data_IF_675952898612
#
_entry.id   IF_675952898612
#
_cell.length_a   1.000
_cell.length_b   1.000
_cell.length_c   1.000
_cell.angle_alpha   90.00
_cell.angle_beta   90.00
_cell.angle_gamma   90.00
#
_symmetry.space_group_name_H-M   'P 1'
#
loop_
_entity.id
_entity.type
_entity.pdbx_description
1 polymer ?
#
# COMPACT_ATOMS: atom_id res chain seq x y z
N UNK A 1 4.61 -18.66 -16.13
CA UNK A 1 4.19 -16.72 -16.67
C UNK A 1 4.30 -16.36 -18.24
N UNK A 2 3.46 -17.66 -19.17
CA UNK A 2 3.49 -17.82 -20.39
C UNK A 2 2.56 -16.75 -21.56
N UNK A 3 1.23 -16.11 -19.94
CA UNK A 3 0.37 -15.22 -20.94
C UNK A 3 0.20 -14.05 -20.49
N UNK A 4 1.51 -13.62 -19.95
CA UNK A 4 1.87 -11.96 -20.15
C UNK A 4 2.21 -11.05 -20.81
N UNK A 5 1.41 -10.25 -20.75
CA UNK A 5 1.86 -8.85 -21.82
C UNK A 5 2.95 -8.13 -21.17
N UNK A 6 4.17 -8.09 -21.92
CA UNK A 6 4.92 -6.85 -21.58
C UNK A 6 5.12 -5.84 -22.36
N UNK A 7 5.57 -4.34 -22.06
CA UNK A 7 6.50 -4.55 -20.53
C UNK A 7 5.33 -4.85 -19.16
N UNK A 8 6.00 -5.40 -17.89
CA UNK A 8 5.24 -5.81 -17.09
C UNK A 8 5.48 -5.30 -15.67
N UNK A 9 4.99 -4.59 -15.09
CA UNK A 9 5.27 -4.46 -13.68
C UNK A 9 5.10 -5.24 -12.57
N UNK A 10 5.70 -5.59 -11.57
CA UNK A 10 5.29 -6.47 -10.44
C UNK A 10 5.42 -6.03 -9.22
N UNK A 11 4.57 -5.90 -8.48
CA UNK A 11 4.39 -5.39 -6.71
C UNK A 11 4.32 -6.78 -6.07
N UNK A 12 5.05 -6.87 -5.23
CA UNK A 12 4.94 -8.21 -4.43
C UNK A 12 5.35 -7.76 -2.60
N UNK A 13 4.01 -8.24 -1.88
CA UNK A 13 5.19 -8.03 -0.29
C UNK A 13 5.68 -9.18 0.00
N UNK A 14 6.77 -8.68 0.42
CA UNK A 14 8.27 -9.60 1.02
C UNK A 14 7.62 -9.81 2.35
N UNK A 15 7.51 -8.61 3.16
CA UNK A 15 7.65 -8.68 4.92
C UNK A 15 7.26 -7.36 5.45
N UNK A 16 6.27 -7.89 6.32
CA UNK A 16 6.24 -6.95 7.35
C UNK A 16 7.07 -7.31 9.16
N UNK A 17 7.28 -5.60 9.24
CA UNK A 17 8.22 -5.81 10.83
C UNK A 17 7.91 -4.38 11.41
N UNK A 18 8.05 -4.67 12.89
CA UNK A 18 7.93 -3.37 13.77
C UNK A 18 9.08 -2.58 13.27
N UNK A 19 9.08 -1.11 13.47
CA UNK A 19 9.84 -0.41 13.11
C UNK A 19 10.20 0.25 14.88
N UNK A 20 11.50 -0.29 15.39
CA UNK A 20 11.63 -0.11 16.72
C UNK A 20 12.35 1.39 16.91
N UNK A 21 12.76 1.92 15.86
CA UNK A 21 12.96 3.56 15.91
C UNK A 21 12.05 4.57 15.58
N UNK A 22 10.75 4.34 15.51
CA UNK A 22 9.85 4.90 15.40
C UNK A 22 8.85 4.53 16.46
N UNK A 23 9.15 3.51 17.07
CA UNK A 23 8.35 3.25 18.59
C UNK A 23 8.68 4.23 19.65
N UNK A 24 7.24 4.38 20.33
CA UNK A 24 7.10 5.23 21.10
C UNK A 24 5.79 5.03 22.11
N UNK A 25 6.07 4.81 23.41
CA UNK A 25 4.88 4.44 24.30
C UNK A 25 4.66 6.04 24.31
N UNK A 26 3.08 5.54 25.17
CA UNK A 26 2.24 6.90 26.09
C UNK A 26 0.84 7.48 25.10
N UNK A 27 0.30 7.66 25.71
CA UNK A 27 -1.11 8.54 24.64
C UNK A 27 -0.68 9.65 23.78
N UNK A 28 -1.22 10.15 22.56
CA UNK A 28 -1.35 11.00 22.27
C UNK A 28 -2.86 11.85 22.20
N UNK A 29 -2.96 13.14 22.31
CA UNK A 29 -3.99 13.81 21.83
C UNK A 29 -3.98 13.95 20.60
N UNK A 30 -5.42 13.42 19.99
CA UNK A 30 -6.16 13.30 18.48
C UNK A 30 -6.16 14.88 17.62
N UNK A 31 -5.31 14.57 16.69
CA UNK A 31 -5.87 15.86 16.24
C UNK A 31 -7.34 15.71 15.74
N UNK A 32 -8.10 15.63 15.60
CA UNK A 32 -9.84 15.09 14.95
C UNK A 32 -10.27 14.34 16.31
N UNK A 33 -11.80 14.67 16.07
CA UNK A 33 -12.70 13.82 17.05
C UNK A 33 -13.18 12.80 16.05
N UNK A 34 -13.16 11.46 16.89
CA UNK A 34 -13.58 10.41 16.54
C UNK A 34 -14.88 10.24 15.83
N UNK A 35 -14.54 9.53 15.00
CA UNK A 35 -16.38 9.41 14.75
C UNK A 35 -17.77 9.28 15.23
N UNK A 36 -18.23 9.76 15.27
CA UNK A 36 -19.78 10.13 16.14
C UNK A 36 -19.41 10.86 17.98
N UNK A 37 -18.24 11.67 17.98
CA UNK A 37 -18.04 12.36 18.66
C UNK A 37 -18.40 13.59 18.40
N UNK A 38 -17.96 14.77 19.63
CA UNK A 38 -18.03 16.27 18.81
C UNK A 38 -17.11 16.73 18.92
N UNK A 39 -16.57 17.43 17.87
CA UNK A 39 -15.48 18.09 17.81
C UNK A 39 -15.18 19.30 19.18
N UNK A 40 -14.23 19.70 19.82
CA UNK A 40 -13.84 20.45 20.72
C UNK A 40 -13.47 21.87 20.11
N UNK A 41 -13.77 22.94 21.20
CA UNK A 41 -13.87 24.27 20.72
C UNK A 41 -12.41 24.69 19.97
N UNK A 42 -11.48 24.45 20.16
CA UNK A 42 -10.03 24.90 18.84
C UNK A 42 -9.75 23.33 18.82
N UNK A 43 -9.83 23.02 17.43
CA UNK A 43 -9.14 21.42 16.88
C UNK A 43 -8.14 22.26 16.34
N UNK A 44 -7.48 23.28 15.81
CA UNK A 44 -6.12 23.72 15.56
C UNK A 44 -4.57 23.03 16.71
N UNK A 45 -5.58 23.83 17.96
CA UNK A 45 -4.63 23.00 19.13
C UNK A 45 -4.90 21.52 19.12
N UNK A 46 -4.25 20.59 19.24
CA UNK A 46 -4.24 19.25 19.45
C UNK A 46 -4.43 19.06 21.04
N UNK A 47 -3.41 19.58 21.52
CA UNK A 47 -3.15 19.29 23.06
C UNK A 47 -4.57 19.90 24.26
N UNK A 48 -5.36 20.70 23.47
CA UNK A 48 -6.97 20.80 24.01
C UNK A 48 -7.91 19.51 23.54
N UNK A 49 -7.18 18.59 22.87
CA UNK A 49 -8.02 17.10 22.20
C UNK A 49 -8.43 16.71 23.50
N UNK A 50 -9.96 16.52 23.81
CA UNK A 50 -10.33 15.43 24.93
C UNK A 50 -10.28 13.97 24.48
N UNK A 51 -9.94 13.99 23.64
CA UNK A 51 -9.68 13.00 22.72
C UNK A 51 -8.53 11.87 22.84
N UNK A 52 -7.73 10.84 23.67
CA UNK A 52 -6.72 10.48 23.36
C UNK A 52 -6.26 9.45 22.77
N UNK A 53 -5.66 9.17 22.16
CA UNK A 53 -5.79 7.42 21.89
C UNK A 53 -3.93 7.05 22.25
N UNK A 54 -3.79 5.53 22.03
CA UNK A 54 -2.54 5.01 22.33
C UNK A 54 -1.12 5.40 21.00
N UNK A 55 -0.45 5.53 21.20
CA UNK A 55 0.30 5.94 20.10
C UNK A 55 0.43 5.03 19.33
N UNK A 56 0.42 5.14 17.74
CA UNK A 56 -0.14 4.04 16.83
C UNK A 56 1.51 3.14 17.16
N UNK A 57 1.69 1.69 16.43
CA UNK A 57 2.44 0.69 16.39
C UNK A 57 3.35 0.88 15.07
N UNK A 58 4.58 1.78 14.94
CA UNK A 58 4.83 1.77 13.60
C UNK A 58 5.51 0.66 12.91
N UNK A 59 5.15 0.32 11.82
CA UNK A 59 5.49 -0.84 10.66
C UNK A 59 6.53 -0.02 9.47
N UNK A 60 7.26 -1.28 9.23
CA UNK A 60 7.68 -1.40 8.12
C UNK A 60 7.44 -2.07 7.22
N UNK A 61 6.67 -2.22 5.89
CA UNK A 61 5.84 -2.59 4.83
C UNK A 61 6.93 -2.96 3.84
N UNK A 62 7.44 -4.33 3.70
CA UNK A 62 8.71 -4.60 2.91
C UNK A 62 8.11 -4.63 1.30
N UNK A 63 8.47 -4.46 0.31
CA UNK A 63 8.13 -4.81 -1.07
C UNK A 63 9.54 -5.12 -2.27
N UNK A 64 9.12 -6.10 -2.75
CA UNK A 64 10.15 -6.28 -3.42
C UNK A 64 9.55 -5.63 -5.27
N UNK A 65 9.74 -4.78 -6.42
CA UNK A 65 9.43 -4.27 -7.58
C UNK A 65 9.98 -4.83 -8.43
N UNK A 66 9.62 -5.59 -9.24
CA UNK A 66 10.03 -6.61 -10.37
C UNK A 66 9.36 -5.31 -12.33
N UNK A 67 10.55 -5.81 -12.66
CA UNK A 67 9.99 -4.56 -14.38
C UNK A 67 10.34 -6.29 -14.97
N UNK A 68 9.79 -6.12 -16.10
CA UNK A 68 10.48 -7.57 -17.38
C UNK A 68 9.94 -6.72 -18.66
N UNK A 69 10.75 -6.82 -19.36
CA UNK A 69 10.53 -6.52 -20.96
C UNK A 69 10.94 -7.49 -21.59
N UNK A 70 10.99 -7.07 -23.26
CA UNK A 70 11.66 -7.96 -24.10
C UNK A 70 12.44 -7.57 -25.22
N UNK A 71 12.43 -6.51 -25.21
CA UNK A 71 13.56 -5.10 -25.27
C UNK A 71 14.10 -4.78 -24.54
N UNK A 72 15.14 -4.81 -24.61
CA UNK A 72 16.56 -3.50 -23.49
C UNK A 72 15.78 -2.70 -23.28
N UNK A 73 16.00 -2.77 -24.63
CA UNK A 73 15.52 -0.53 -24.45
C UNK A 73 14.55 0.25 -24.02
N UNK A 74 13.47 -0.99 -23.99
CA UNK A 74 11.96 -0.34 -23.24
C UNK A 74 12.57 -0.66 -21.53
N UNK A 75 13.24 -1.46 -21.14
CA UNK A 75 13.92 -1.74 -19.36
C UNK A 75 14.57 -0.48 -18.94
N UNK A 76 15.16 -0.03 -19.86
CA UNK A 76 16.22 0.86 -19.72
C UNK A 76 15.55 2.20 -19.29
N UNK A 77 14.22 3.02 -20.61
CA UNK A 77 13.09 3.79 -20.73
C UNK A 77 12.28 3.17 -19.17
N UNK A 78 12.17 2.00 -18.72
CA UNK A 78 11.51 1.91 -17.91
C UNK A 78 12.14 2.08 -16.44
N UNK A 79 13.33 1.95 -16.15
CA UNK A 79 14.25 2.24 -15.39
C UNK A 79 14.24 3.80 -14.78
N UNK A 80 15.04 4.12 -15.90
CA UNK A 80 14.94 5.72 -15.95
C UNK A 80 13.65 6.56 -15.69
N UNK A 81 12.84 5.90 -16.05
CA UNK A 81 11.51 6.29 -15.72
C UNK A 81 11.06 6.35 -14.04
N UNK A 82 11.27 4.84 -13.56
CA UNK A 82 10.82 4.64 -11.75
C UNK A 82 12.18 5.55 -11.30
N UNK A 83 13.64 5.31 -11.24
CA UNK A 83 14.47 6.49 -10.75
C UNK A 83 14.18 8.13 -10.73
N UNK A 84 12.66 8.71 -11.20
CA UNK A 84 12.28 10.09 -11.30
C UNK A 84 12.06 9.96 -9.35
N UNK A 85 12.62 11.08 -9.30
CA UNK A 85 12.11 11.75 -7.54
C UNK A 85 10.47 11.44 -7.64
N UNK A 86 9.71 11.38 -7.77
CA UNK A 86 8.42 11.18 -7.41
C UNK A 86 8.23 9.58 -7.21
N UNK A 87 8.81 9.01 -8.17
CA UNK A 87 8.46 7.37 -8.20
C UNK A 87 9.53 6.74 -7.22
N UNK A 88 10.64 6.23 -7.72
CA UNK A 88 11.77 5.12 -6.85
C UNK A 88 12.99 6.24 -6.17
N UNK A 89 12.85 7.40 -5.75
CA UNK A 89 14.11 8.22 -5.58
C UNK A 89 15.43 7.48 -4.58
N UNK A 90 16.18 7.59 -4.56
CA UNK A 90 17.33 6.88 -3.80
C UNK A 90 17.44 7.88 -2.24
N UNK A 91 16.74 9.17 -2.31
CA UNK A 91 16.36 9.35 -0.97
C UNK A 91 15.15 10.88 -1.24
N UNK A 92 14.69 10.37 0.52
CA UNK A 92 13.74 11.54 0.80
C UNK A 92 12.61 10.68 -0.09
N UNK A 93 12.06 9.40 -0.52
CA UNK A 93 10.62 8.92 -1.09
C UNK A 93 9.70 9.24 -0.24
N UNK A 94 8.77 9.70 -0.80
CA UNK A 94 7.08 9.76 0.17
C UNK A 94 6.55 9.22 -0.72
N UNK A 95 5.09 8.34 -0.25
CA UNK A 95 4.00 7.99 -0.64
C UNK A 95 3.08 8.74 -0.23
N UNK A 96 1.76 9.07 -0.73
CA UNK A 96 0.81 9.67 -0.33
C UNK A 96 -0.26 8.92 -0.59
N UNK A 97 -0.86 8.54 0.43
CA UNK A 97 -1.93 7.96 0.62
C UNK A 97 -3.24 8.80 0.37
N UNK A 98 -4.02 8.63 -0.65
CA UNK A 98 -5.34 9.41 -0.87
C UNK A 98 -6.38 8.75 0.25
N UNK A 99 -6.61 7.75 0.84
CA UNK A 99 -7.29 7.07 1.30
C UNK A 99 -7.65 7.89 2.70
N UNK A 100 -6.64 8.15 3.67
CA UNK A 100 -6.28 8.65 4.41
C UNK A 100 -5.64 9.82 4.67
N UNK A 101 -5.35 10.45 3.53
CA UNK A 101 -4.77 11.80 3.68
C UNK A 101 -2.74 11.84 3.85
N UNK A 102 -2.72 10.88 4.21
CA UNK A 102 -1.55 10.81 5.17
C UNK A 102 -0.40 10.74 3.86
N UNK A 103 1.09 11.24 4.57
CA UNK A 103 1.72 10.84 3.52
C UNK A 103 2.88 9.65 4.32
N UNK A 104 3.42 8.88 3.93
CA UNK A 104 4.42 7.91 4.01
C UNK A 104 5.42 7.86 3.67
N UNK A 105 6.64 7.48 4.68
CA UNK A 105 7.91 7.33 4.44
C UNK A 105 8.38 6.30 2.61
N UNK A 106 8.85 5.96 2.36
CA UNK A 106 9.46 5.57 1.08
C UNK A 106 10.92 5.47 0.89
N UNK A 107 11.46 4.01 1.15
CA UNK A 107 12.89 3.96 1.50
C UNK A 107 13.17 3.15 0.22
N UNK A 108 14.03 3.33 -0.10
CA UNK A 108 14.90 2.28 -1.48
C UNK A 108 15.84 1.53 -0.85
N UNK A 109 15.69 -0.01 -0.38
CA UNK A 109 16.94 -0.82 0.27
C UNK A 109 17.86 -1.28 -0.87
N UNK A 110 17.14 -1.30 -2.13
CA UNK A 110 18.21 -1.91 -3.11
C UNK A 110 17.87 -1.56 -4.17
N UNK A 111 18.62 -2.38 -5.43
CA UNK A 111 18.37 -2.22 -6.51
C UNK A 111 18.63 -0.74 -7.82
N UNK A 112 18.63 -0.78 -8.85
CA UNK A 112 18.14 -1.93 -10.10
C UNK A 112 19.27 -2.52 -9.86
N UNK A 113 19.05 -4.08 -9.77
CA UNK A 113 19.49 -5.26 -10.33
C UNK A 113 18.89 -6.22 -11.15
N UNK A 114 19.86 -5.42 -12.24
CA UNK A 114 19.64 -5.97 -13.69
C UNK A 114 20.08 -7.78 -13.84
N UNK A 115 19.18 -8.23 -14.86
CA UNK A 115 18.70 -9.80 -14.74
C UNK A 115 18.82 -10.15 -16.41
N UNK A 116 18.97 -10.92 -17.36
CA UNK A 116 18.63 -11.29 -18.48
C UNK A 116 18.43 -13.08 -18.61
N UNK A 117 17.10 -13.08 -19.06
CA UNK A 117 16.62 -14.72 -18.11
C UNK A 117 15.99 -15.30 -19.63
N UNK A 118 15.82 -16.18 -20.21
CA UNK A 118 15.09 -17.02 -20.92
C UNK A 118 13.47 -17.03 -20.70
N UNK A 119 12.38 -16.99 -20.85
CA UNK A 119 10.75 -17.76 -20.40
C UNK A 119 10.91 -19.02 -20.29
N UNK A 120 9.56 -19.65 -20.15
CA UNK A 120 9.22 -21.55 -20.42
C UNK A 120 9.48 -21.75 -22.11
N UNK A 121 9.01 -20.41 -22.65
CA UNK A 121 9.29 -20.69 -24.03
C UNK A 121 10.58 -20.30 -24.92
N UNK A 122 11.31 -20.31 -24.02
CA UNK A 122 13.03 -20.01 -24.56
C UNK A 122 12.80 -18.80 -25.28
N UNK A 123 12.20 -17.60 -25.40
CA UNK A 123 12.52 -16.45 -25.58
C UNK A 123 12.72 -15.31 -24.04
N UNK A 124 13.78 -14.53 -24.48
CA UNK A 124 14.50 -13.34 -23.93
C UNK A 124 13.35 -12.58 -23.08
N UNK A 125 13.99 -12.30 -21.77
CA UNK A 125 13.10 -11.27 -21.10
C UNK A 125 14.53 -10.99 -20.38
N UNK A 126 14.22 -9.08 -20.21
CA UNK A 126 14.85 -8.88 -19.34
C UNK A 126 14.38 -8.35 -18.70
N UNK A 127 14.83 -8.04 -16.84
CA UNK A 127 14.20 -7.64 -15.74
C UNK A 127 15.25 -6.72 -14.65
N UNK A 128 14.46 -6.05 -14.58
CA UNK A 128 15.39 -5.05 -13.51
C UNK A 128 14.39 -5.41 -11.87
N UNK A 129 14.88 -5.37 -10.71
CA UNK A 129 14.05 -5.15 -9.48
C UNK A 129 14.91 -4.44 -8.38
N UNK A 130 13.86 -4.11 -7.46
CA UNK A 130 13.93 -3.20 -6.41
C UNK A 130 13.48 -3.42 -5.40
N UNK A 131 14.31 -3.65 -4.09
CA UNK A 131 13.76 -3.80 -2.84
C UNK A 131 13.49 -2.17 -2.65
N UNK A 132 11.93 -2.03 -1.65
CA UNK A 132 11.67 -0.90 -1.21
C UNK A 132 10.81 -1.22 0.85
N UNK A 133 10.86 0.02 1.24
CA UNK A 133 10.42 -0.21 2.55
C UNK A 133 9.34 0.97 1.77
N UNK A 134 7.96 0.60 3.00
CA UNK A 134 6.95 1.60 2.96
C UNK A 134 6.77 2.04 4.12
N UNK A 135 6.85 2.78 5.15
CA UNK A 135 6.16 2.91 6.43
C UNK A 135 4.73 3.41 6.92
N UNK A 136 4.43 2.01 8.01
CA UNK A 136 3.21 2.45 8.10
C UNK A 136 2.32 2.21 9.44
N UNK A 137 1.40 2.31 9.90
CA UNK A 137 1.15 2.50 11.15
C UNK A 137 -0.51 1.69 11.49
N UNK A 138 -0.25 0.66 12.86
CA UNK A 138 -1.33 0.54 13.31
C UNK A 138 -1.85 1.12 14.36
N UNK A 139 -2.66 1.93 14.65
CA UNK A 139 -3.79 2.32 16.01
C UNK A 139 -4.43 1.34 16.62
N UNK A 140 -3.97 0.83 18.01
CA UNK A 140 -4.57 0.22 18.59
C UNK A 140 -5.54 0.32 18.92
N UNK A 141 -6.74 0.80 18.78
CA UNK A 141 -8.09 1.20 19.09
C UNK A 141 -8.72 0.32 17.80
N UNK A 142 -8.05 0.32 16.64
CA UNK A 142 -8.44 0.32 15.05
C UNK A 142 -8.17 -1.66 15.52
N UNK A 143 -7.45 -2.52 16.10
CA UNK A 143 -7.36 -3.73 16.22
C UNK A 143 -8.51 -4.56 16.83
N UNK A 144 -9.67 -3.43 17.51
CA UNK A 144 -10.44 -3.80 18.27
C UNK A 144 -11.88 -4.06 17.27
N UNK A 145 -11.76 -2.83 16.35
CA UNK A 145 -13.01 -2.97 15.10
C UNK A 145 -12.67 -4.16 14.10
N UNK A 146 -13.61 -4.94 14.71
CA UNK A 146 -14.06 -6.06 13.79
C UNK A 146 -14.52 -5.41 11.93
N UNK A 147 -13.44 -5.44 11.21
CA UNK A 147 -14.31 -4.67 10.08
C UNK A 147 -15.30 -6.31 9.29
N UNK A 148 -16.38 -6.08 9.04
CA UNK A 148 -16.98 -7.18 8.58
C UNK A 148 -16.79 -7.66 7.41
N UNK A 149 -16.24 -8.53 7.66
CA UNK A 149 -15.71 -9.36 5.90
C UNK A 149 -17.29 -9.62 5.17
N UNK A 150 -16.57 -9.05 3.93
CA UNK A 150 -17.74 -8.99 2.75
C UNK A 150 -17.26 -10.15 2.35
N UNK A 151 -17.70 -11.36 1.84
CA UNK A 151 -17.77 -12.04 1.21
C UNK A 151 -18.64 -11.98 -0.23
N UNK A 152 -17.27 -11.83 -1.25
CA UNK A 152 -18.00 -11.76 -2.65
C UNK A 152 -17.75 -12.95 -2.80
N UNK A 153 -18.96 -13.48 -3.77
CA UNK A 153 -19.30 -14.76 -4.60
C UNK A 153 -19.05 -13.85 -6.14
N UNK A 154 -17.70 -14.01 -6.64
CA UNK A 154 -17.43 -14.04 -7.92
C UNK A 154 -18.43 -15.15 -9.00
N UNK A 155 -19.44 -14.78 -9.09
CA UNK A 155 -19.63 -16.35 -10.37
C UNK A 155 -19.29 -16.18 -11.25
N UNK A 156 -18.75 -17.45 -12.32
CA UNK A 156 -18.09 -17.37 -13.56
C UNK A 156 -18.41 -17.03 -14.62
N UNK A 157 -19.82 -16.87 -14.90
CA UNK A 157 -20.61 -16.10 -15.74
C UNK A 157 -20.38 -14.94 -16.39
N UNK A 158 -19.89 -13.91 -15.64
CA UNK A 158 -19.58 -12.36 -15.83
C UNK A 158 -18.45 -12.21 -16.22
N UNK A 159 -17.33 -12.83 -16.75
CA UNK A 159 -16.23 -12.31 -17.18
C UNK A 159 -16.69 -11.03 -17.75
N UNK A 160 -17.03 -10.57 -18.67
CA UNK A 160 -17.64 -9.29 -19.60
C UNK A 160 -17.78 -8.17 -18.40
N UNK A 161 -18.57 -8.46 -17.11
CA UNK A 161 -18.52 -7.71 -16.41
C UNK A 161 -17.62 -6.41 -15.70
N UNK A 162 -16.30 -7.70 -15.31
CA UNK A 162 -15.18 -7.27 -14.85
C UNK A 162 -14.37 -6.59 -15.72
N UNK A 163 -14.49 -6.91 -17.17
CA UNK A 163 -13.45 -5.97 -18.07
C UNK A 163 -14.23 -4.31 -18.37
N UNK A 164 -15.49 -4.05 -17.81
CA UNK A 164 -16.38 -2.82 -17.88
C UNK A 164 -16.08 -1.54 -16.58
N UNK A 165 -15.24 -2.17 -15.82
CA UNK A 165 -14.62 -1.39 -14.50
C UNK A 165 -15.91 -1.04 -13.69
N UNK A 166 -17.20 -1.91 -13.78
CA UNK A 166 -18.61 -1.29 -12.89
C UNK A 166 -17.97 -1.12 -11.52
N UNK A 167 -18.00 -0.39 -10.93
CA UNK A 167 -18.12 -0.01 -9.39
C UNK A 167 -19.52 -0.88 -8.85
N UNK A 168 -19.26 -1.50 -8.17
CA UNK A 168 -20.52 -1.89 -7.37
C UNK A 168 -20.97 -0.84 -6.47
N UNK A 169 -22.02 -0.23 -5.87
CA UNK A 169 -22.26 0.15 -4.70
C UNK A 169 -22.10 -0.37 -3.51
N UNK A 170 -21.21 -0.18 -2.66
CA UNK A 170 -21.42 -0.78 -0.77
C UNK A 170 -22.48 -0.66 -0.47
N UNK A 171 -24.35 -2.04 -0.98
CA UNK A 171 -25.19 -1.65 0.32
C UNK A 171 -24.67 -2.24 1.71
N UNK A 172 -24.28 -1.61 3.01
CA UNK A 172 -24.28 -2.21 3.94
C UNK A 172 -25.50 -2.36 4.75
N UNK A 173 -25.56 -3.44 5.14
CA UNK A 173 -26.44 -4.53 5.25
C UNK A 173 -25.96 -4.42 6.55
N UNK A 174 -27.20 -3.75 7.76
CA UNK A 174 -27.18 -3.70 9.08
C UNK A 174 -26.92 -5.55 9.68
N UNK A 175 -26.17 -5.50 10.58
CA UNK A 175 -25.91 -7.26 11.02
C UNK A 175 -26.92 -7.68 12.09
N UNK A 176 -27.30 -8.55 11.21
CA UNK A 176 -28.64 -9.37 12.02
C UNK A 176 -27.97 -10.08 13.28
N UNK A 177 -28.08 -9.98 14.24
CA UNK A 177 -27.92 -10.71 15.68
C UNK A 177 -28.81 -11.82 15.41
N UNK A 178 -28.70 -12.95 15.30
CA UNK A 178 -29.70 -14.08 15.35
C UNK A 178 -29.71 -13.73 16.90
N UNK A 179 -31.13 -14.18 17.36
CA UNK A 179 -31.91 -14.25 18.75
C UNK A 179 -31.82 -15.64 19.12
#
# INVERSE_FOLDING_TARGET
>A
MSDATYPLVLISHTRISRDGDRESRGTINLHYAPEGYEPWADMTDPTQSPYMAQMPIPLNVDYQIDVHARKELHLIELIGSLLQFDVLPDRYGYLSVGEDGTVRRLDLLGGPDYSESKDELGKRLFSASWAIRVSSEIFLSQIFELTPAQRVLIDFVDKGAWDEGRSTPLTVSPPSFGS
#
